data_IF_485745301034
#
_entry.id   IF_485745301034
#
_cell.length_a   1.000
_cell.length_b   1.000
_cell.length_c   1.000
_cell.angle_alpha   90.00
_cell.angle_beta   90.00
_cell.angle_gamma   90.00
#
_symmetry.space_group_name_H-M   'P 1'
#
loop_
_entity.id
_entity.type
_entity.pdbx_description
1 polymer ?
#
# COMPACT_ATOMS: atom_id res chain seq x y z
N UNK A 1 -32.34 56.75 60.70
CA UNK A 1 -33.20 56.90 59.74
C UNK A 1 -32.29 57.43 58.60
N UNK A 2 -32.29 56.49 57.34
CA UNK A 2 -31.54 56.84 55.95
C UNK A 2 -29.95 56.70 56.17
N UNK A 3 -29.07 55.98 56.12
CA UNK A 3 -27.91 55.20 55.80
C UNK A 3 -28.67 54.25 54.31
N UNK A 4 -29.15 55.19 53.56
CA UNK A 4 -29.69 55.15 51.55
C UNK A 4 -29.71 56.06 51.13
N UNK A 5 -28.10 56.25 50.84
CA UNK A 5 -28.07 56.99 49.54
C UNK A 5 -26.67 57.17 48.99
N UNK A 6 -25.66 55.82 49.71
CA UNK A 6 -24.27 55.59 49.41
C UNK A 6 -23.57 54.27 48.97
N UNK A 7 -25.01 53.59 48.05
CA UNK A 7 -24.23 52.53 47.47
C UNK A 7 -25.61 52.04 46.62
N UNK A 8 -24.97 52.67 45.32
CA UNK A 8 -25.74 53.05 43.78
C UNK A 8 -24.82 53.38 42.87
N UNK A 9 -23.52 53.52 43.04
CA UNK A 9 -22.32 53.75 42.46
C UNK A 9 -21.02 52.97 42.22
N UNK A 10 -21.58 51.81 43.30
CA UNK A 10 -20.29 50.77 43.15
C UNK A 10 -20.37 49.72 42.45
N UNK A 11 -21.97 49.41 42.06
CA UNK A 11 -22.80 48.03 41.27
C UNK A 11 -22.57 48.38 39.91
N UNK A 12 -22.37 48.97 39.18
CA UNK A 12 -22.40 49.39 37.94
C UNK A 12 -20.84 49.58 37.05
N UNK A 13 -20.04 49.34 38.11
CA UNK A 13 -18.40 49.00 37.36
C UNK A 13 -17.72 47.56 38.01
N UNK A 14 -18.65 46.53 38.20
CA UNK A 14 -18.21 45.39 38.22
C UNK A 14 -19.00 44.46 37.57
N UNK A 15 -19.96 44.99 36.42
CA UNK A 15 -20.46 43.97 35.69
C UNK A 15 -19.81 44.33 33.97
N UNK A 16 -19.10 45.03 33.68
CA UNK A 16 -18.52 44.90 32.73
C UNK A 16 -17.27 44.33 32.79
N UNK A 17 -16.50 44.26 33.52
CA UNK A 17 -15.32 43.50 33.78
C UNK A 17 -14.61 42.00 33.63
N UNK A 18 -15.98 41.84 33.87
CA UNK A 18 -16.22 40.17 33.54
C UNK A 18 -16.03 39.30 32.54
N UNK A 19 -16.96 39.98 31.75
CA UNK A 19 -17.40 39.09 30.00
C UNK A 19 -16.12 39.79 29.29
N UNK A 20 -15.20 40.47 29.58
CA UNK A 20 -13.79 40.89 28.38
C UNK A 20 -12.68 40.03 28.90
N UNK A 21 -12.42 39.04 29.90
CA UNK A 21 -11.65 38.07 29.92
C UNK A 21 -11.96 36.66 29.71
N UNK A 22 -13.53 36.57 29.96
CA UNK A 22 -13.72 34.67 29.54
C UNK A 22 -14.25 35.17 27.78
N UNK A 23 -14.00 35.75 27.28
CA UNK A 23 -14.22 36.06 25.57
C UNK A 23 -13.41 36.00 25.06
N UNK A 24 -11.97 36.27 25.33
CA UNK A 24 -10.74 36.34 24.70
C UNK A 24 -10.22 35.18 24.36
N UNK A 25 -10.25 34.44 25.46
CA UNK A 25 -9.64 32.99 25.67
C UNK A 25 -10.02 31.87 24.52
N UNK A 26 -11.48 32.39 23.96
CA UNK A 26 -12.40 31.66 23.16
C UNK A 26 -11.94 31.88 21.76
N UNK A 27 -11.61 32.73 21.49
CA UNK A 27 -10.76 32.84 19.96
C UNK A 27 -9.78 32.80 19.62
N UNK A 28 -9.05 32.00 20.44
CA UNK A 28 -7.38 31.87 20.13
C UNK A 28 -7.29 30.85 20.66
N UNK A 29 -8.11 29.96 20.70
CA UNK A 29 -7.60 28.29 20.58
C UNK A 29 -7.45 27.58 19.78
N UNK A 30 -5.80 28.35 19.22
CA UNK A 30 -4.75 27.80 18.26
C UNK A 30 -5.35 26.24 17.60
N UNK A 31 -5.86 25.92 16.48
CA UNK A 31 -6.14 24.90 16.13
C UNK A 31 -4.87 23.41 16.07
N UNK A 32 -5.34 22.69 17.87
CA UNK A 32 -4.56 22.14 17.80
C UNK A 32 -3.87 20.93 16.70
N UNK A 33 -3.19 21.73 15.98
CA UNK A 33 -2.32 20.64 15.12
C UNK A 33 -1.98 19.60 15.40
N UNK A 34 -2.82 18.44 14.81
CA UNK A 34 -2.31 16.57 15.01
C UNK A 34 -0.85 16.92 15.21
N UNK A 35 -0.37 16.25 16.31
CA UNK A 35 1.12 15.71 16.28
C UNK A 35 1.43 14.41 15.44
N UNK A 36 1.44 14.86 14.40
CA UNK A 36 2.01 14.61 12.89
C UNK A 36 3.51 14.80 12.72
N UNK A 37 4.20 14.42 12.91
CA UNK A 37 5.41 14.65 12.23
C UNK A 37 5.54 13.49 11.23
N UNK A 38 4.77 13.78 10.29
CA UNK A 38 4.38 13.13 9.03
C UNK A 38 3.92 14.19 7.59
N UNK A 39 4.94 13.86 6.94
CA UNK A 39 4.24 14.58 5.62
C UNK A 39 2.94 14.68 5.15
N UNK A 40 2.09 15.94 4.66
CA UNK A 40 0.96 15.74 4.48
C UNK A 40 0.65 15.00 3.25
N UNK A 41 0.37 13.98 3.19
CA UNK A 41 -0.36 12.59 2.34
C UNK A 41 -1.50 13.55 1.08
N UNK A 42 -0.27 13.41 0.21
CA UNK A 42 -1.36 13.65 -0.56
C UNK A 42 -2.72 12.73 -1.17
N UNK A 43 -4.30 13.47 -1.26
CA UNK A 43 -5.48 11.98 -1.22
C UNK A 43 -6.17 11.64 -2.31
N UNK A 44 -4.47 12.33 -3.27
CA UNK A 44 -5.24 11.07 -5.22
C UNK A 44 -4.55 9.71 -4.83
N UNK A 45 -3.57 9.48 -4.13
CA UNK A 45 -3.16 8.17 -3.49
C UNK A 45 -3.31 7.30 -2.74
N UNK A 46 -4.07 7.72 -2.13
CA UNK A 46 -5.13 6.81 -0.68
C UNK A 46 -5.73 5.61 -1.62
N UNK A 47 -5.99 4.32 -0.88
CA UNK A 47 -6.27 3.44 -1.04
C UNK A 47 -7.52 3.23 0.17
N UNK A 48 -8.63 2.90 -0.12
CA UNK A 48 -9.69 2.45 0.92
C UNK A 48 -10.11 1.02 1.08
N UNK A 49 -9.90 0.37 2.18
CA UNK A 49 -10.32 -1.08 2.18
C UNK A 49 -11.20 -0.73 3.70
N UNK A 50 -12.41 -1.97 3.96
CA UNK A 50 -13.28 -2.08 4.67
C UNK A 50 -13.05 -2.89 5.77
N UNK A 51 -13.05 -2.83 6.88
CA UNK A 51 -12.82 -3.63 8.04
C UNK A 51 -14.39 -3.86 8.93
N UNK A 52 -14.46 -5.43 8.77
CA UNK A 52 -15.95 -5.53 10.13
C UNK A 52 -15.32 -6.27 11.55
N UNK A 53 -15.32 -5.66 12.54
CA UNK A 53 -14.52 -6.42 13.86
C UNK A 53 -15.37 -6.50 14.83
N UNK A 54 -16.92 -6.63 14.34
CA UNK A 54 -17.90 -6.16 15.21
C UNK A 54 -18.16 -4.62 15.73
N UNK A 55 -18.32 -4.49 16.80
CA UNK A 55 -18.79 -3.03 16.90
C UNK A 55 -18.03 -2.08 16.87
N UNK A 56 -18.20 -1.12 15.76
CA UNK A 56 -16.85 -0.21 14.97
C UNK A 56 -16.28 0.72 15.72
N UNK A 57 -17.00 0.88 17.49
CA UNK A 57 -16.16 2.04 17.87
C UNK A 57 -15.11 1.84 18.37
N UNK A 58 -14.85 0.24 19.17
CA UNK A 58 -13.64 -0.47 19.24
C UNK A 58 -12.71 -0.38 17.94
N UNK A 59 -13.37 -0.56 16.98
CA UNK A 59 -12.56 -1.49 15.51
C UNK A 59 -12.33 0.14 15.08
N UNK A 60 -12.71 0.96 15.51
CA UNK A 60 -12.13 2.57 14.88
C UNK A 60 -10.50 2.89 15.51
N UNK A 61 -10.61 2.72 16.84
CA UNK A 61 -9.89 3.04 17.85
C UNK A 61 -8.49 2.28 17.55
N UNK A 62 -8.93 1.18 17.12
CA UNK A 62 -7.55 -0.07 16.93
C UNK A 62 -6.57 0.31 15.70
N UNK A 63 -7.61 0.53 14.41
CA UNK A 63 -7.41 0.30 12.98
C UNK A 63 -6.92 2.07 13.43
N UNK A 64 -6.96 2.96 13.50
CA UNK A 64 -6.38 4.21 13.80
C UNK A 64 -5.27 4.39 14.53
N UNK A 65 -4.63 3.29 15.27
CA UNK A 65 -3.63 3.51 15.93
C UNK A 65 -2.57 2.64 15.05
N UNK A 66 -2.97 2.20 13.89
CA UNK A 66 -1.70 1.42 13.16
C UNK A 66 -0.95 2.21 12.56
N UNK A 67 0.14 2.90 12.75
CA UNK A 67 1.10 3.94 12.16
C UNK A 67 0.91 3.28 10.59
N UNK A 68 0.36 4.68 9.94
CA UNK A 68 0.36 5.20 8.78
C UNK A 68 -0.53 5.16 8.14
N UNK A 69 -1.53 5.21 9.10
CA UNK A 69 -3.05 5.14 8.32
C UNK A 69 -3.46 6.81 8.08
N UNK A 70 -3.78 6.74 6.95
CA UNK A 70 -4.14 8.30 7.18
C UNK A 70 -5.39 8.89 6.93
N UNK A 71 -6.42 7.60 7.61
CA UNK A 71 -7.56 8.08 7.67
C UNK A 71 -8.95 6.94 8.47
N UNK A 72 -9.84 6.75 9.28
CA UNK A 72 -10.89 5.53 9.15
C UNK A 72 -11.96 6.37 9.40
N UNK A 73 -12.64 5.65 8.79
CA UNK A 73 -14.29 6.16 9.21
C UNK A 73 -15.05 4.96 9.42
N UNK A 74 -16.53 5.35 10.10
CA UNK A 74 -17.15 4.22 10.72
C UNK A 74 -18.95 4.21 10.01
N UNK A 75 -19.05 2.84 9.33
CA UNK A 75 -20.08 2.48 8.21
C UNK A 75 -20.55 1.40 8.33
N UNK A 76 -21.76 0.89 7.31
CA UNK A 76 -22.64 -0.14 6.86
C UNK A 76 -22.03 -0.61 5.68
N UNK A 77 -21.70 -1.71 5.46
CA UNK A 77 -21.63 -2.51 4.14
C UNK A 77 -21.66 -4.02 4.10
N UNK A 78 -21.61 -4.28 2.74
CA UNK A 78 -22.07 -5.72 2.60
C UNK A 78 -23.48 -6.40 2.49
N UNK A 79 -24.40 -5.74 2.63
CA UNK A 79 -25.85 -5.78 2.97
C UNK A 79 -26.29 -5.31 2.03
N UNK A 80 -27.68 -5.86 1.70
CA UNK A 80 -28.28 -6.27 -0.16
C UNK A 80 -29.50 -4.23 0.16
N UNK A 81 -29.36 -3.94 1.06
CA UNK A 81 -30.39 -2.58 1.04
C UNK A 81 -29.13 -1.09 0.70
N UNK A 82 -29.91 -0.44 -0.04
CA UNK A 82 -28.38 0.31 -0.86
C UNK A 82 -28.12 1.75 -0.16
N UNK A 83 -29.35 1.86 1.03
CA UNK A 83 -29.06 2.89 1.98
C UNK A 83 -29.50 2.44 3.28
N UNK A 84 -28.69 2.21 4.33
CA UNK A 84 -28.95 1.79 5.84
C UNK A 84 -28.08 2.99 6.75
N UNK A 85 -28.78 3.34 8.20
CA UNK A 85 -28.60 3.76 9.29
C UNK A 85 -28.35 2.85 10.16
N UNK A 86 -28.51 3.36 11.24
CA UNK A 86 -27.99 2.54 12.99
C UNK A 86 -29.56 1.69 12.80
N UNK A 87 -30.39 2.61 13.01
CA UNK A 87 -31.29 1.57 13.23
C UNK A 87 -32.27 0.60 11.75
N UNK A 88 -31.73 1.27 11.14
CA UNK A 88 -32.02 0.18 10.34
C UNK A 88 -31.72 -1.59 9.99
N UNK A 89 -29.88 -0.95 10.51
CA UNK A 89 -29.37 -2.40 10.58
C UNK A 89 -29.86 -3.48 11.47
N UNK A 90 -30.48 -2.81 12.56
CA UNK A 90 -31.04 -3.24 13.97
C UNK A 90 -32.15 -3.81 13.58
N UNK A 91 -33.15 -3.32 13.10
CA UNK A 91 -34.30 -3.83 12.65
C UNK A 91 -34.51 -4.86 11.50
N UNK A 92 -33.17 -4.91 10.76
CA UNK A 92 -32.92 -5.78 9.54
C UNK A 92 -32.42 -7.36 10.30
N UNK A 93 -31.58 -7.07 11.55
CA UNK A 93 -30.91 -7.99 12.40
C UNK A 93 -32.17 -8.46 13.03
N UNK A 94 -33.25 -8.17 13.85
CA UNK A 94 -34.18 -8.32 14.35
C UNK A 94 -35.68 -9.21 13.67
N UNK A 95 -35.80 -8.73 12.20
CA UNK A 95 -36.51 -9.48 11.53
C UNK A 95 -35.85 -10.78 10.58
N UNK A 96 -34.31 -10.66 10.47
CA UNK A 96 -33.89 -11.87 10.20
C UNK A 96 -33.76 -12.88 11.47
N UNK A 97 -33.13 -12.79 12.43
CA UNK A 97 -33.93 -13.55 13.44
C UNK A 97 -34.89 -13.89 13.99
N UNK A 98 -36.17 -12.96 13.49
CA UNK A 98 -37.61 -14.01 13.40
C UNK A 98 -37.77 -14.53 12.45
N UNK A 99 -36.92 -14.87 11.19
CA UNK A 99 -37.39 -15.33 10.20
C UNK A 99 -38.31 -14.71 9.20
N UNK A 100 -38.26 -13.12 9.64
CA UNK A 100 -39.36 -12.06 8.28
C UNK A 100 -38.76 -11.39 7.18
N UNK A 101 -37.33 -11.78 7.50
CA UNK A 101 -36.94 -10.95 6.26
C UNK A 101 -35.57 -11.85 6.13
N UNK A 102 -35.31 -11.92 4.26
CA UNK A 102 -33.94 -12.88 3.76
C UNK A 102 -32.93 -12.30 3.56
N UNK A 103 -32.89 -10.98 3.54
CA UNK A 103 -32.42 -9.56 2.76
C UNK A 103 -30.62 -9.54 3.78
N UNK A 104 -29.90 -9.39 3.10
CA UNK A 104 -28.54 -9.63 3.71
C UNK A 104 -28.49 -8.13 4.64
N UNK A 105 -28.15 -8.25 5.68
CA UNK A 105 -27.70 -7.36 6.58
C UNK A 105 -26.41 -6.64 6.29
N UNK A 106 -26.29 -5.54 6.49
CA UNK A 106 -24.96 -4.78 6.65
C UNK A 106 -24.11 -5.02 8.00
N UNK A 107 -22.71 -5.13 7.52
CA UNK A 107 -22.51 -5.22 8.69
C UNK A 107 -21.05 -3.85 9.33
N UNK A 108 -20.97 -3.50 10.38
CA UNK A 108 -20.65 -2.76 11.12
C UNK A 108 -19.20 -2.69 10.53
N UNK A 109 -18.65 -1.79 9.80
CA UNK A 109 -17.51 -1.65 9.38
C UNK A 109 -16.76 -0.34 10.10
N UNK A 110 -15.21 -0.27 9.88
CA UNK A 110 -14.29 0.84 9.44
C UNK A 110 -13.76 1.10 8.13
N UNK A 111 -14.05 2.23 7.57
CA UNK A 111 -13.36 2.26 6.40
C UNK A 111 -11.90 3.09 6.71
N UNK A 112 -11.19 2.08 5.84
CA UNK A 112 -8.97 2.69 6.33
C UNK A 112 -8.79 3.06 5.25
N UNK A 113 -8.08 4.57 5.19
CA UNK A 113 -7.47 5.23 4.32
C UNK A 113 -6.28 4.97 4.62
N UNK A 114 -5.25 4.80 3.58
CA UNK A 114 -4.07 4.23 3.03
C UNK A 114 -3.20 4.72 2.57
N UNK A 115 -1.62 4.89 2.72
CA UNK A 115 -0.96 5.07 1.36
C UNK A 115 -0.42 3.86 1.44
N UNK A 116 -0.23 3.35 -0.21
CA UNK A 116 0.57 2.24 -0.15
C UNK A 116 2.08 2.30 0.08
N UNK A 117 2.02 3.35 -0.21
CA UNK A 117 3.69 3.91 -0.59
C UNK A 117 4.52 3.74 1.11
N UNK A 118 3.50 3.98 1.65
CA UNK A 118 3.71 3.85 3.12
C UNK A 118 4.05 3.33 4.56
N UNK A 119 2.57 2.57 3.92
CA UNK A 119 1.51 1.81 4.94
C UNK A 119 1.69 -0.07 3.70
N UNK A 120 2.21 -0.57 4.27
CA UNK A 120 1.90 -2.21 3.80
C UNK A 120 0.74 -2.47 4.24
N UNK A 121 -0.39 -3.22 2.99
CA UNK A 121 -1.26 -3.79 3.58
C UNK A 121 -1.49 -5.29 4.39
N UNK A 122 -0.24 -5.88 4.70
CA UNK A 122 -0.11 -6.73 5.33
C UNK A 122 0.00 -6.36 6.46
N UNK A 123 1.04 -5.40 7.25
CA UNK A 123 0.72 -4.71 8.17
C UNK A 123 -0.74 -4.12 8.93
N UNK A 124 -1.94 -3.68 7.72
CA UNK A 124 -3.36 -3.69 8.30
C UNK A 124 -3.79 -4.68 8.31
N UNK A 125 -3.84 -6.04 7.81
CA UNK A 125 -4.27 -7.26 8.20
C UNK A 125 -4.07 -8.02 9.45
N UNK A 126 -2.41 -7.76 9.70
CA UNK A 126 -1.67 -8.41 10.64
C UNK A 126 -2.46 -7.54 11.64
N UNK A 127 -2.73 -6.18 11.90
CA UNK A 127 -3.58 -5.38 13.03
C UNK A 127 -5.13 -5.60 12.73
N UNK A 128 -6.04 -6.20 11.70
CA UNK A 128 -7.52 -6.56 12.00
C UNK A 128 -7.54 -8.37 12.44
N UNK A 129 -6.40 -8.88 12.46
CA UNK A 129 -6.67 -10.38 12.45
C UNK A 129 -6.14 -10.33 14.06
N UNK A 130 -4.94 -9.45 14.60
CA UNK A 130 -4.71 -9.87 15.55
C UNK A 130 -5.49 -8.97 17.00
N UNK A 131 -6.61 -8.50 16.12
CA UNK A 131 -7.72 -7.42 17.46
C UNK A 131 -9.02 -7.54 17.62
N UNK A 132 -9.19 -9.13 16.59
CA UNK A 132 -11.02 -9.48 16.82
C UNK A 132 -11.12 -10.86 17.02
N UNK A 133 -11.80 -11.82 17.62
CA UNK A 133 -11.87 -12.97 17.23
C UNK A 133 -12.65 -13.36 16.08
N UNK A 134 -11.85 -13.94 15.02
CA UNK A 134 -12.27 -14.05 13.26
C UNK A 134 -13.06 -15.28 13.21
N UNK A 135 -13.26 -16.35 14.81
CA UNK A 135 -13.74 -17.77 14.33
C UNK A 135 -14.65 -17.99 14.97
N UNK A 136 -15.38 -16.79 15.77
CA UNK A 136 -17.18 -16.17 16.15
C UNK A 136 -17.74 -15.64 15.03
N UNK A 137 -18.86 -16.44 14.48
CA UNK A 137 -19.92 -16.28 13.40
C UNK A 137 -20.67 -15.41 13.69
N UNK A 138 -21.10 -14.14 12.90
CA UNK A 138 -22.04 -13.34 13.55
C UNK A 138 -22.04 -12.53 14.56
N UNK A 139 -21.02 -12.25 15.40
CA UNK A 139 -20.84 -11.69 16.76
C UNK A 139 -19.04 -11.38 16.95
N UNK A 140 -18.79 -10.55 18.43
CA UNK A 140 -18.12 -10.32 18.53
C UNK A 140 -17.68 -9.95 20.35
N UNK A 141 -16.99 -10.94 20.87
CA UNK A 141 -18.03 -10.82 22.48
C UNK A 141 -19.61 -10.71 22.58
N UNK A 142 -19.92 -9.87 23.12
CA UNK A 142 -20.93 -9.56 24.09
C UNK A 142 -22.31 -9.58 22.17
N UNK A 143 -21.49 -8.76 21.46
CA UNK A 143 -22.16 -8.04 20.27
C UNK A 143 -22.40 -9.33 19.34
N UNK A 144 -23.81 -9.69 19.83
CA UNK A 144 -24.08 -10.59 19.06
C UNK A 144 -24.84 -10.59 17.73
N UNK A 145 -24.92 -10.83 16.73
CA UNK A 145 -25.92 -10.51 15.08
C UNK A 145 -24.90 -10.23 13.69
N UNK A 146 -25.60 -10.65 13.12
CA UNK A 146 -24.78 -10.92 11.42
C UNK A 146 -24.20 -9.31 11.22
N UNK A 147 -24.48 -8.14 11.78
CA UNK A 147 -24.52 -7.24 11.98
C UNK A 147 -22.72 -6.71 12.62
N UNK A 148 -22.31 -7.81 13.41
CA UNK A 148 -21.54 -7.28 14.35
C UNK A 148 -20.50 -8.55 13.27
N UNK A 149 -20.61 -9.01 12.40
CA UNK A 149 -19.79 -10.46 12.11
C UNK A 149 -18.66 -10.25 11.56
N UNK A 150 -17.61 -10.88 11.72
CA UNK A 150 -15.62 -10.26 10.92
C UNK A 150 -15.67 -10.25 9.57
N UNK A 151 -15.32 -9.32 8.69
CA UNK A 151 -15.44 -9.32 7.50
C UNK A 151 -14.17 -8.42 6.81
N UNK A 152 -13.80 -8.63 5.63
CA UNK A 152 -12.95 -7.79 4.41
C UNK A 152 -13.28 -7.21 3.64
N UNK A 153 -13.50 -6.21 3.64
CA UNK A 153 -14.33 -6.02 2.09
C UNK A 153 -13.18 -5.07 1.40
N UNK A 154 -12.91 -5.50 0.07
CA UNK A 154 -11.95 -5.12 -0.79
C UNK A 154 -12.36 -4.23 -1.63
N UNK A 155 -11.58 -3.36 -2.79
CA UNK A 155 -12.23 -2.29 -3.50
C UNK A 155 -11.08 -2.78 -4.89
N UNK A 156 -10.23 -3.71 -4.53
CA UNK A 156 -9.23 -4.17 -5.77
C UNK A 156 -8.87 -6.09 -5.70
N UNK A 157 -8.51 -6.59 -6.82
CA UNK A 157 -8.20 -7.86 -6.82
C UNK A 157 -6.87 -7.97 -5.92
N UNK A 158 -5.88 -7.00 -5.98
CA UNK A 158 -4.69 -7.27 -5.23
C UNK A 158 -5.27 -7.32 -3.70
N UNK A 159 -5.92 -6.49 -3.04
CA UNK A 159 -6.32 -6.57 -1.76
C UNK A 159 -7.06 -7.84 -1.67
N UNK A 160 -8.07 -8.13 -2.38
CA UNK A 160 -8.62 -9.80 -2.00
C UNK A 160 -7.41 -10.67 -2.21
N UNK A 161 -6.86 -10.53 -2.95
CA UNK A 161 -5.45 -11.91 -2.63
C UNK A 161 -4.64 -11.87 -1.26
N UNK A 162 -3.96 -10.30 -1.07
CA UNK A 162 -3.71 -10.37 0.17
C UNK A 162 -4.28 -10.61 1.49
N UNK A 163 -5.38 -10.09 1.57
CA UNK A 163 -6.48 -10.81 2.29
C UNK A 163 -6.57 -11.96 2.73
N UNK A 164 -6.83 -12.89 1.31
CA UNK A 164 -6.93 -14.19 1.43
C UNK A 164 -5.79 -15.04 1.77
N UNK A 165 -4.49 -14.28 1.07
CA UNK A 165 -3.06 -14.69 2.27
C UNK A 165 -2.60 -14.70 3.51
N UNK A 166 -3.55 -13.33 3.74
CA UNK A 166 -3.19 -12.77 5.60
C UNK A 166 -4.17 -14.49 6.56
N UNK A 167 -5.71 -14.17 5.86
CA UNK A 167 -6.30 -15.02 6.71
C UNK A 167 -5.75 -16.29 6.72
N UNK A 168 -4.97 -17.22 5.38
CA UNK A 168 -4.59 -18.56 5.59
C UNK A 168 -3.32 -18.55 6.20
N UNK A 169 -2.54 -17.64 6.49
CA UNK A 169 -1.44 -17.45 7.73
C UNK A 169 -2.25 -17.39 8.98
N UNK A 170 -2.82 -16.73 8.64
CA UNK A 170 -3.79 -16.39 10.44
C UNK A 170 -4.07 -17.70 10.84
N UNK A 171 -5.03 -18.33 10.04
CA UNK A 171 -5.47 -19.73 10.35
C UNK A 171 -4.80 -20.80 11.02
N UNK A 172 -3.49 -20.88 10.22
CA UNK A 172 -2.20 -21.65 10.63
C UNK A 172 -1.92 -21.86 12.07
N UNK A 173 -1.62 -20.06 12.52
CA UNK A 173 -1.39 -20.12 13.69
C UNK A 173 -2.78 -20.12 14.75
N UNK A 174 -3.99 -19.77 14.31
CA UNK A 174 -5.28 -20.25 15.47
C UNK A 174 -5.35 -21.87 15.89
N UNK A 175 -5.21 -22.39 14.16
CA UNK A 175 -5.20 -23.87 14.50
C UNK A 175 -4.25 -24.50 15.36
N UNK A 176 -2.86 -23.64 15.47
CA UNK A 176 -2.15 -24.58 16.15
C UNK A 176 -2.17 -24.01 17.60
N UNK A 177 -3.15 -22.79 18.29
CA UNK A 177 -3.54 -22.73 19.20
C UNK A 177 -4.83 -23.38 19.88
N UNK A 178 -5.42 -24.12 19.08
CA UNK A 178 -6.23 -25.04 19.12
C UNK A 178 -7.98 -23.97 18.85
N UNK A 179 -7.82 -23.14 18.27
CA UNK A 179 -8.96 -22.49 17.62
C UNK A 179 -9.48 -22.60 16.66
N UNK A 180 -10.91 -23.06 16.35
CA UNK A 180 -11.84 -22.83 15.00
C UNK A 180 -11.29 -22.27 13.96
N UNK A 181 -11.82 -22.65 12.65
CA UNK A 181 -11.91 -22.14 11.14
C UNK A 181 -12.40 -20.42 11.07
N UNK A 182 -11.75 -19.48 10.84
CA UNK A 182 -11.76 -18.32 10.73
C UNK A 182 -13.16 -17.89 9.74
N UNK A 183 -14.31 -17.53 10.26
CA UNK A 183 -15.63 -17.10 9.95
C UNK A 183 -15.38 -16.01 8.83
N UNK A 184 -14.63 -15.19 8.98
CA UNK A 184 -14.02 -13.49 8.28
C UNK A 184 -14.62 -13.61 6.71
N UNK A 185 -15.46 -13.07 6.41
CA UNK A 185 -15.99 -12.99 5.23
C UNK A 185 -14.98 -12.31 4.01
N UNK A 186 -14.61 -12.34 2.97
CA UNK A 186 -13.49 -11.74 2.04
C UNK A 186 -14.61 -11.41 0.73
N UNK A 187 -14.81 -10.28 0.43
CA UNK A 187 -15.67 -10.19 -0.53
C UNK A 187 -15.38 -8.12 -1.13
N UNK A 188 -16.06 -8.66 -2.16
CA UNK A 188 -15.96 -7.10 -2.56
C UNK A 188 -17.18 -5.72 -2.10
N UNK A 189 -16.30 -4.83 -1.53
CA UNK A 189 -16.76 -3.23 -0.81
C UNK A 189 -18.52 -3.44 -1.89
N UNK A 190 -19.61 -3.06 -1.18
CA UNK A 190 -20.68 -3.66 -1.57
C UNK A 190 -21.72 -2.22 -1.08
N UNK A 191 -22.45 -1.37 -1.41
CA UNK A 191 -23.41 -0.59 -0.19
C UNK A 191 -23.07 0.26 0.89
N UNK A 192 -21.79 0.70 0.39
CA UNK A 192 -21.00 1.59 1.88
C UNK A 192 -21.84 2.59 1.97
N UNK A 193 -22.61 2.57 3.91
CA UNK A 193 -23.18 3.58 3.61
C UNK A 193 -22.17 4.56 5.08
N UNK A 194 -21.45 5.73 5.24
CA UNK A 194 -21.16 6.35 6.47
C UNK A 194 -22.25 6.56 7.10
N UNK A 195 -21.91 6.13 8.51
CA UNK A 195 -23.15 6.00 9.91
C UNK A 195 -22.80 7.46 10.07
N UNK A 196 -23.89 7.67 11.27
CA UNK A 196 -24.18 9.30 11.42
C UNK A 196 -23.02 9.64 12.72
N UNK A 197 -22.83 10.90 12.32
CA UNK A 197 -21.89 11.55 13.22
C UNK A 197 -21.82 10.98 14.67
N UNK A 198 -22.64 10.88 15.59
CA UNK A 198 -22.66 10.32 16.95
C UNK A 198 -21.70 8.86 16.87
N UNK A 199 -21.77 8.24 16.03
CA UNK A 199 -21.16 6.74 15.82
C UNK A 199 -19.47 7.51 15.33
N UNK A 200 -19.00 8.44 14.63
CA UNK A 200 -17.75 8.90 14.42
C UNK A 200 -17.09 9.20 15.47
N UNK A 201 -15.53 8.98 15.52
CA UNK A 201 -14.85 8.97 16.86
C UNK A 201 -15.74 9.07 18.12
N UNK A 202 -16.20 8.38 18.52
CA UNK A 202 -17.01 7.56 19.58
C UNK A 202 -16.06 7.46 20.52
N UNK A 203 -14.75 6.62 20.79
CA UNK A 203 -14.32 6.90 21.78
C UNK A 203 -13.50 7.90 21.84
N UNK A 204 -13.06 8.49 20.88
CA UNK A 204 -12.44 9.81 21.40
C UNK A 204 -13.12 10.61 21.97
N UNK A 205 -14.79 10.90 21.78
CA UNK A 205 -15.67 11.57 21.79
C UNK A 205 -16.00 11.05 23.63
N UNK A 206 -16.19 9.50 23.64
CA UNK A 206 -16.20 9.30 25.15
C UNK A 206 -15.22 8.20 25.37
N UNK A 207 -14.18 8.97 26.22
CA UNK A 207 -12.77 7.84 26.86
C UNK A 207 -13.14 6.36 27.27
N UNK A 208 -14.50 6.48 28.17
CA UNK A 208 -14.64 5.50 28.96
C UNK A 208 -15.76 4.75 28.49
N UNK A 209 -16.01 4.99 27.36
CA UNK A 209 -17.58 4.45 26.33
C UNK A 209 -16.93 3.00 25.83
N UNK A 210 -17.94 2.13 25.85
CA UNK A 210 -18.24 0.77 25.29
C UNK A 210 -17.23 0.36 24.26
N UNK A 211 -15.95 -0.68 24.73
CA UNK A 211 -15.23 -1.31 23.53
C UNK A 211 -15.20 -2.57 24.51
N UNK A 212 -15.86 -3.97 23.41
CA UNK A 212 -16.20 -5.19 23.40
C UNK A 212 -14.87 -6.13 22.58
N UNK A 213 -13.95 -5.46 22.60
CA UNK A 213 -12.92 -6.10 21.46
C UNK A 213 -11.95 -6.28 22.19
N UNK A 214 -11.90 -7.87 22.18
CA UNK A 214 -11.04 -8.57 22.90
C UNK A 214 -9.43 -9.51 22.33
N UNK A 215 -9.81 -9.64 21.11
CA UNK A 215 -8.57 -10.54 20.38
C UNK A 215 -9.13 -11.51 20.75
N UNK A 216 -8.07 -12.72 20.19
CA UNK A 216 -7.58 -14.51 20.74
C UNK A 216 -6.03 -14.54 21.61
N UNK A 217 -5.60 -13.13 21.50
CA UNK A 217 -4.35 -13.26 22.21
C UNK A 217 -3.40 -13.93 21.40
N UNK A 218 -3.87 -14.16 19.72
CA UNK A 218 -2.75 -15.08 18.66
C UNK A 218 -1.97 -13.69 18.63
N UNK A 219 -0.82 -14.26 18.02
CA UNK A 219 -0.37 -13.18 17.24
C UNK A 219 0.07 -13.41 15.91
N UNK A 220 -0.14 -12.73 14.91
CA UNK A 220 0.13 -12.71 13.43
C UNK A 220 2.00 -13.02 13.17
N UNK A 221 1.81 -13.50 11.84
CA UNK A 221 3.19 -13.51 11.70
C UNK A 221 3.44 -15.10 11.15
N UNK A 222 4.85 -15.53 10.71
CA UNK A 222 5.07 -16.91 10.21
C UNK A 222 5.18 -17.74 11.46
N UNK A 223 4.69 -18.65 11.90
CA UNK A 223 4.75 -19.24 13.25
C UNK A 223 6.23 -19.72 13.42
N UNK A 224 6.20 -20.35 14.19
CA UNK A 224 7.79 -20.77 14.83
C UNK A 224 7.53 -22.21 15.03
N UNK A 225 6.06 -22.89 14.55
CA UNK A 225 6.29 -24.36 14.09
C UNK A 225 6.82 -24.98 13.39
N UNK A 226 7.76 -24.56 12.03
CA UNK A 226 7.99 -25.36 11.30
C UNK A 226 9.54 -25.59 11.16
N UNK A 227 9.86 -26.75 10.24
CA UNK A 227 11.22 -26.76 10.49
C UNK A 227 12.14 -25.20 10.61
N UNK A 228 12.97 -25.54 11.41
CA UNK A 228 14.15 -24.26 12.08
C UNK A 228 15.35 -24.36 10.63
N UNK A 229 15.08 -23.67 9.42
CA UNK A 229 15.97 -23.01 8.75
C UNK A 229 17.21 -22.17 9.25
N UNK A 230 18.37 -22.96 9.03
CA UNK A 230 19.79 -21.96 9.28
C UNK A 230 19.37 -21.10 8.86
N UNK A 231 19.82 -19.54 8.75
CA UNK A 231 20.42 -17.74 8.16
C UNK A 231 21.70 -18.37 7.16
N UNK A 232 21.01 -17.42 6.47
CA UNK A 232 21.68 -17.31 5.57
C UNK A 232 23.12 -16.60 5.65
N UNK A 233 24.46 -16.65 5.58
CA UNK A 233 25.58 -15.98 5.66
C UNK A 233 25.60 -15.10 5.47
N UNK A 234 25.73 -13.82 5.72
CA UNK A 234 26.08 -12.52 5.52
C UNK A 234 27.29 -11.71 4.79
N UNK A 235 28.53 -12.67 5.38
CA UNK A 235 29.62 -12.35 4.64
C UNK A 235 29.72 -13.12 3.43
N UNK A 236 28.52 -13.71 2.41
CA UNK A 236 29.04 -14.11 1.24
C UNK A 236 27.84 -13.26 0.49
N UNK A 237 27.05 -12.05 1.19
CA UNK A 237 25.84 -11.37 0.69
C UNK A 237 26.79 -10.01 0.18
N UNK A 238 26.24 -9.69 -0.87
CA UNK A 238 26.49 -8.04 -1.17
C UNK A 238 26.17 -7.30 -0.51
N UNK A 239 26.99 -5.96 -0.23
CA UNK A 239 27.00 -5.28 1.08
C UNK A 239 25.88 -4.41 0.14
N UNK A 240 26.70 -3.98 -0.63
CA UNK A 240 26.12 -2.58 -1.46
C UNK A 240 24.62 -2.41 -1.79
N UNK A 241 23.87 -3.86 -2.35
CA UNK A 241 22.55 -3.74 -2.03
C UNK A 241 22.47 -5.40 -2.16
N UNK A 242 21.80 -5.84 -1.94
CA UNK A 242 21.13 -7.16 -1.70
C UNK A 242 19.86 -7.43 -1.74
N UNK A 243 19.02 -8.17 -2.28
CA UNK A 243 17.54 -8.84 -2.12
C UNK A 243 17.64 -9.90 -1.15
N UNK A 244 16.60 -10.26 -0.57
CA UNK A 244 16.55 -11.74 0.60
C UNK A 244 15.28 -12.17 0.02
N UNK A 245 14.55 -13.15 -0.51
CA UNK A 245 13.06 -13.40 -0.56
C UNK A 245 13.33 -14.51 0.33
N UNK A 246 12.23 -14.32 1.76
CA UNK A 246 11.90 -15.13 2.22
C UNK A 246 10.43 -15.74 2.22
N UNK A 247 10.99 -16.80 1.49
CA UNK A 247 9.86 -18.15 1.49
C UNK A 247 9.20 -19.08 2.37
N UNK A 248 7.99 -20.00 2.24
CA UNK A 248 7.99 -20.91 3.17
C UNK A 248 7.88 -22.14 2.48
N UNK A 249 8.01 -23.33 2.80
CA UNK A 249 7.54 -24.89 2.25
C UNK A 249 5.84 -24.71 2.42
N UNK A 250 5.42 -24.86 1.16
CA UNK A 250 4.14 -24.54 0.97
C UNK A 250 3.93 -23.18 0.51
N UNK A 251 4.34 -22.35 -0.12
CA UNK A 251 4.15 -20.77 -0.79
C UNK A 251 3.21 -20.99 -1.98
N UNK A 252 2.22 -21.14 -2.23
CA UNK A 252 1.57 -20.64 -3.75
C UNK A 252 2.16 -19.12 -4.06
N UNK A 253 2.18 -17.92 -3.35
CA UNK A 253 2.32 -17.04 -3.90
C UNK A 253 4.09 -16.72 -3.97
N UNK A 254 4.67 -17.68 -3.37
CA UNK A 254 6.33 -17.58 -3.53
C UNK A 254 6.11 -18.04 -4.85
N UNK A 255 5.65 -19.40 -5.35
CA UNK A 255 6.19 -19.58 -6.39
C UNK A 255 5.77 -19.24 -7.81
N UNK A 256 4.12 -18.28 -7.44
CA UNK A 256 3.89 -17.08 -8.37
C UNK A 256 4.61 -16.03 -8.90
N UNK A 257 5.72 -15.62 -7.21
CA UNK A 257 6.83 -14.39 -7.88
C UNK A 257 7.92 -15.12 -8.13
N UNK A 258 8.09 -16.29 -8.17
CA UNK A 258 9.41 -17.05 -8.85
C UNK A 258 8.73 -17.16 -10.55
N UNK A 259 8.10 -17.67 -10.89
CA UNK A 259 7.33 -17.20 -12.19
C UNK A 259 7.34 -16.50 -12.74
N UNK A 260 7.07 -15.11 -12.09
CA UNK A 260 6.49 -13.65 -12.58
C UNK A 260 7.50 -12.95 -12.49
N UNK A 261 8.68 -13.03 -11.87
CA UNK A 261 10.15 -12.35 -11.20
C UNK A 261 11.15 -12.98 -11.37
N UNK A 262 11.58 -13.74 -10.64
CA UNK A 262 12.74 -14.37 -10.16
C UNK A 262 13.05 -15.03 -11.91
N UNK A 263 12.42 -15.45 -12.28
CA UNK A 263 12.88 -16.92 -13.62
C UNK A 263 13.37 -16.22 -14.74
N UNK A 264 13.12 -15.09 -14.69
CA UNK A 264 13.52 -13.64 -15.67
C UNK A 264 14.46 -12.64 -15.04
N UNK A 265 14.94 -12.67 -14.05
CA UNK A 265 15.84 -12.18 -13.28
C UNK A 265 17.16 -11.44 -14.19
N UNK A 266 17.51 -10.57 -14.68
CA UNK A 266 18.30 -9.90 -15.06
C UNK A 266 18.97 -8.77 -14.48
N UNK A 267 18.35 -7.76 -13.04
CA UNK A 267 18.22 -6.82 -12.44
C UNK A 267 19.95 -6.76 -12.13
N UNK A 268 21.11 -5.92 -11.83
CA UNK A 268 21.90 -5.40 -11.42
C UNK A 268 22.15 -6.36 -9.58
N UNK A 269 21.20 -5.76 -9.04
CA UNK A 269 20.85 -6.16 -7.66
C UNK A 269 20.45 -8.08 -7.49
N UNK A 270 21.70 -8.05 -7.05
CA UNK A 270 21.68 -9.88 -6.97
C UNK A 270 20.28 -10.35 -5.50
N UNK A 271 20.06 -11.65 -5.63
CA UNK A 271 19.22 -11.82 -4.89
C UNK A 271 19.33 -13.62 -4.12
N UNK A 272 19.11 -13.06 -2.86
CA UNK A 272 19.13 -14.43 -2.37
C UNK A 272 17.59 -15.50 -1.57
N UNK A 273 17.71 -16.45 -1.84
CA UNK A 273 16.51 -16.96 -1.51
C UNK A 273 16.64 -17.57 -0.02
N UNK A 274 16.03 -17.71 0.82
CA UNK A 274 15.66 -18.62 1.80
C UNK A 274 14.33 -18.84 2.66
N UNK A 275 14.07 -19.84 3.40
CA UNK A 275 13.36 -20.56 4.24
C UNK A 275 13.25 -20.33 6.04
N UNK A 276 14.44 -19.53 5.94
CA UNK A 276 14.67 -19.21 7.40
C UNK A 276 13.98 -17.68 7.38
N UNK A 277 13.48 -17.70 8.70
CA UNK A 277 12.72 -16.34 9.15
C UNK A 277 13.41 -15.65 10.11
N UNK A 278 14.96 -15.37 9.77
CA UNK A 278 16.06 -14.97 10.48
C UNK A 278 16.37 -14.25 9.34
N UNK A 279 17.23 -13.07 9.75
CA UNK A 279 18.33 -12.47 9.18
C UNK A 279 19.18 -12.71 8.44
N UNK A 280 19.98 -12.66 7.72
CA UNK A 280 21.28 -13.27 7.36
C UNK A 280 22.05 -13.18 8.64
N UNK A 281 23.24 -14.14 9.01
CA UNK A 281 24.56 -13.97 10.14
C UNK A 281 25.26 -12.77 9.87
N UNK A 282 25.10 -11.84 11.15
CA UNK A 282 25.30 -10.50 11.28
C UNK A 282 24.94 -9.11 10.38
N UNK A 283 23.56 -9.19 9.90
CA UNK A 283 22.69 -8.27 9.34
C UNK A 283 21.55 -8.49 10.39
N UNK A 284 20.24 -6.83 10.10
CA UNK A 284 19.41 -7.16 11.05
C UNK A 284 18.07 -6.53 10.02
N UNK A 285 17.20 -7.37 10.50
CA UNK A 285 16.11 -6.98 9.97
C UNK A 285 15.44 -5.70 10.92
N UNK A 286 14.31 -4.53 10.04
CA UNK A 286 13.81 -3.19 11.09
C UNK A 286 12.67 -3.70 11.62
N UNK A 287 11.96 -5.18 10.91
CA UNK A 287 10.64 -5.61 11.19
C UNK A 287 10.66 -7.19 11.66
N UNK A 288 9.95 -7.88 11.81
CA UNK A 288 9.56 -9.13 12.27
C UNK A 288 9.01 -9.66 10.45
N UNK A 289 8.80 -10.94 10.37
CA UNK A 289 8.68 -11.08 8.97
C UNK A 289 6.85 -11.30 9.09
N UNK A 290 6.05 -10.86 8.49
CA UNK A 290 5.08 -11.31 8.90
C UNK A 290 4.14 -12.44 7.68
N UNK A 291 4.54 -11.97 6.59
CA UNK A 291 4.23 -13.10 5.41
C UNK A 291 5.12 -13.42 4.85
N UNK A 292 4.99 -14.47 3.99
CA UNK A 292 6.07 -15.05 2.95
C UNK A 292 4.80 -14.98 1.24
N UNK A 293 5.61 -14.68 0.39
CA UNK A 293 7.04 -14.04 -0.04
C UNK A 293 6.83 -12.99 0.89
N UNK A 294 8.24 -12.18 1.18
CA UNK A 294 9.30 -11.15 1.79
C UNK A 294 9.97 -10.73 0.98
N UNK A 295 10.08 -9.83 0.22
CA UNK A 295 11.86 -9.90 -0.45
C UNK A 295 11.80 -8.37 0.70
N UNK A 296 13.18 -8.61 0.93
CA UNK A 296 14.29 -7.22 1.44
C UNK A 296 14.98 -7.08 1.00
N UNK A 297 15.20 -5.61 0.81
CA UNK A 297 16.16 -5.16 0.38
C UNK A 297 16.98 -4.47 1.85
N UNK A 298 18.20 -5.36 1.47
CA UNK A 298 19.51 -4.90 2.30
C UNK A 298 20.51 -4.10 2.14
N UNK A 299 21.05 -3.11 2.73
CA UNK A 299 22.10 -2.50 2.12
C UNK A 299 23.17 -1.78 3.63
N UNK A 300 24.42 -2.60 3.49
CA UNK A 300 25.17 -2.61 4.40
C UNK A 300 25.21 -3.76 5.35
N UNK A 301 24.21 -4.79 4.87
CA UNK A 301 23.49 -5.21 6.43
C UNK A 301 22.88 -5.04 6.91
N UNK A 302 22.12 -3.73 6.71
CA UNK A 302 20.71 -4.09 7.40
C UNK A 302 19.66 -3.43 6.54
N UNK A 303 18.47 -3.66 7.07
CA UNK A 303 16.93 -3.80 6.53
C UNK A 303 16.75 -1.97 5.68
N UNK A 304 16.69 -2.35 4.23
CA UNK A 304 16.21 -0.44 3.98
C UNK A 304 14.53 -0.34 3.08
N UNK A 305 14.23 -1.55 3.05
CA UNK A 305 13.06 -1.52 2.88
C UNK A 305 12.86 -3.30 2.24
N UNK A 306 11.25 -3.38 2.39
CA UNK A 306 10.41 -4.39 2.05
C UNK A 306 9.32 -4.79 0.93
N UNK A 307 9.36 -5.36 0.67
CA UNK A 307 7.69 -6.23 -0.33
C UNK A 307 7.33 -7.27 0.31
N UNK A 308 6.25 -6.95 1.09
CA UNK A 308 5.41 -7.76 1.97
C UNK A 308 4.57 -8.81 1.15
N UNK A 309 4.34 -10.37 0.64
CA UNK A 309 2.96 -10.91 0.07
C UNK A 309 3.41 -10.14 -1.22
N UNK A 310 3.01 -11.32 -2.36
CA UNK A 310 2.48 -11.34 -3.63
C UNK A 310 1.42 -11.42 -4.49
N UNK A 311 0.53 -10.13 -4.56
CA UNK A 311 -0.47 -10.21 -5.69
C UNK A 311 -0.77 -10.59 -6.99
N UNK A 312 0.26 -10.94 -7.58
CA UNK A 312 0.64 -11.23 -9.30
C UNK A 312 0.85 -9.90 -9.28
N UNK A 313 1.63 -8.93 -9.57
CA UNK A 313 1.58 -7.90 -9.99
C UNK A 313 3.03 -7.36 -9.87
N UNK A 314 3.78 -8.31 -10.80
CA UNK A 314 5.06 -7.63 -11.35
C UNK A 314 5.72 -6.60 -11.17
N UNK A 315 4.99 -5.49 -12.24
CA UNK A 315 4.96 -4.02 -12.17
C UNK A 315 5.15 -3.37 -10.97
N UNK A 316 4.09 -3.72 -9.92
CA UNK A 316 4.43 -2.92 -8.98
C UNK A 316 5.47 -3.63 -7.89
N UNK A 317 6.04 -4.79 -8.21
CA UNK A 317 7.39 -5.03 -7.32
C UNK A 317 8.36 -4.78 -8.06
N UNK A 318 8.48 -4.02 -9.57
CA UNK A 318 9.67 -3.07 -9.94
C UNK A 318 9.35 -2.16 -9.95
N UNK A 319 8.18 -1.41 -9.89
CA UNK A 319 7.91 0.26 -9.16
C UNK A 319 8.95 0.03 -7.43
N UNK A 320 8.40 -1.00 -6.63
CA UNK A 320 8.95 -0.62 -5.38
C UNK A 320 10.70 -0.33 -5.81
N UNK A 321 11.02 -1.68 -6.91
CA UNK A 321 12.44 -1.94 -6.49
C UNK A 321 12.84 -0.61 -7.16
N UNK A 322 12.35 0.05 -8.27
CA UNK A 322 13.04 1.07 -8.81
C UNK A 322 13.09 2.06 -7.56
N UNK A 323 11.98 2.52 -7.12
CA UNK A 323 12.02 3.52 -5.83
C UNK A 323 13.45 3.54 -5.17
N UNK A 324 13.96 2.14 -4.84
CA UNK A 324 15.21 2.59 -4.32
C UNK A 324 16.72 1.94 -5.22
N UNK A 325 16.42 2.23 -6.29
CA UNK A 325 17.77 2.05 -7.33
C UNK A 325 17.96 3.57 -8.12
N UNK A 326 16.53 4.16 -8.59
CA UNK A 326 16.62 5.44 -9.50
C UNK A 326 16.66 6.62 -8.34
N UNK A 327 17.17 7.71 -9.18
CA UNK A 327 17.14 8.81 -8.43
C UNK A 327 16.01 9.60 -8.56
N UNK A 328 15.66 10.95 -8.40
CA UNK A 328 14.25 11.33 -8.03
C UNK A 328 13.78 11.69 -9.30
N UNK A 329 14.96 12.66 -10.44
CA UNK A 329 14.10 12.40 -11.41
C UNK A 329 14.13 11.29 -12.75
N UNK A 330 15.17 10.23 -12.74
CA UNK A 330 14.48 8.80 -12.90
C UNK A 330 13.12 8.43 -12.59
N UNK A 331 12.90 8.78 -11.49
CA UNK A 331 11.76 8.31 -10.91
C UNK A 331 10.50 8.87 -11.33
N UNK A 332 10.54 10.67 -11.86
CA UNK A 332 9.64 10.86 -12.36
C UNK A 332 9.28 10.72 -13.40
N UNK A 333 10.77 10.43 -14.39
CA UNK A 333 10.19 9.75 -16.08
C UNK A 333 9.61 8.43 -15.84
N UNK A 334 10.31 7.80 -15.13
CA UNK A 334 9.61 6.48 -15.24
C UNK A 334 8.19 5.72 -14.78
N UNK A 335 8.32 6.56 -13.96
CA UNK A 335 6.47 6.37 -12.94
C UNK A 335 5.72 7.35 -13.04
N UNK A 336 5.82 8.42 -13.15
CA UNK A 336 4.94 9.89 -13.60
C UNK A 336 4.84 10.34 -14.94
N UNK A 337 5.66 9.29 -16.23
CA UNK A 337 5.40 9.58 -17.06
C UNK A 337 5.98 10.76 -17.70
N UNK A 338 7.47 11.15 -17.12
CA UNK A 338 7.74 12.37 -17.27
C UNK A 338 8.98 12.86 -18.51
N UNK A 339 8.84 13.22 -18.81
CA UNK A 339 10.12 13.74 -20.56
C UNK A 339 11.29 14.35 -19.66
N UNK A 340 12.59 14.01 -19.86
CA UNK A 340 13.49 15.30 -19.49
C UNK A 340 13.55 16.02 -20.18
N UNK A 341 14.60 17.26 -20.48
CA UNK A 341 14.58 18.11 -21.30
C UNK A 341 15.86 17.90 -22.35
N UNK A 342 14.78 18.40 -23.43
CA UNK A 342 16.11 17.87 -24.82
C UNK A 342 17.24 18.38 -24.72
N UNK A 343 18.13 17.80 -25.26
CA UNK A 343 19.71 17.63 -24.94
C UNK A 343 20.45 17.43 -24.21
N UNK A 344 19.50 17.43 -22.89
CA UNK A 344 20.00 16.65 -21.59
C UNK A 344 20.13 15.26 -20.98
N UNK A 345 19.70 14.46 -21.70
CA UNK A 345 19.56 12.90 -21.28
C UNK A 345 20.52 12.26 -21.65
N UNK A 346 21.28 11.73 -20.90
CA UNK A 346 22.03 10.98 -20.80
C UNK A 346 22.04 9.64 -21.87
N UNK A 347 23.06 9.22 -22.32
CA UNK A 347 23.24 8.69 -23.76
C UNK A 347 22.42 8.91 -25.06
N UNK A 348 22.22 10.68 -24.96
CA UNK A 348 22.05 10.84 -26.43
C UNK A 348 22.98 11.69 -27.37
N UNK A 349 24.25 11.19 -27.07
CA UNK A 349 25.75 11.20 -27.49
C UNK A 349 26.37 9.86 -27.78
N UNK A 350 25.77 9.03 -27.06
CA UNK A 350 26.43 7.40 -26.96
C UNK A 350 26.38 7.09 -28.60
N UNK A 351 27.67 6.82 -29.27
CA UNK A 351 27.37 6.34 -30.15
C UNK A 351 28.65 4.83 -30.18
N UNK A 352 29.14 4.56 -29.31
CA UNK A 352 29.59 2.87 -28.87
C UNK A 352 28.77 2.20 -29.16
N UNK A 353 29.52 0.76 -30.02
CA UNK A 353 28.40 -0.41 -30.14
C UNK A 353 28.39 -0.94 -28.44
N UNK A 354 26.52 -1.06 -28.43
CA UNK A 354 26.51 -1.74 -27.18
C UNK A 354 25.14 -2.13 -27.32
N UNK A 355 24.64 -1.85 -25.94
CA UNK A 355 23.47 -2.44 -25.76
C UNK A 355 22.56 -1.37 -24.22
N UNK A 356 21.50 -1.40 -24.82
CA UNK A 356 20.76 -0.21 -23.64
C UNK A 356 19.14 -1.19 -23.41
N UNK A 357 19.47 -1.29 -21.89
CA UNK A 357 18.61 -1.80 -20.60
C UNK A 357 17.77 -0.83 -20.11
N UNK A 358 16.98 -1.85 -19.35
CA UNK A 358 16.29 -1.21 -18.72
C UNK A 358 17.20 -1.06 -17.47
N UNK A 359 17.22 -0.35 -16.45
CA UNK A 359 17.92 0.19 -15.13
C UNK A 359 17.43 -0.55 -14.24
N UNK A 360 15.96 -1.14 -13.94
CA UNK A 360 15.68 -1.83 -13.17
C UNK A 360 15.74 -3.32 -13.30
N UNK A 361 14.77 -3.47 -14.46
CA UNK A 361 14.99 -5.31 -14.54
C UNK A 361 16.03 -5.71 -15.11
N UNK A 362 16.82 -4.71 -15.72
CA UNK A 362 18.09 -5.39 -16.81
C UNK A 362 17.57 -6.23 -18.16
N UNK A 363 16.27 -6.13 -18.15
CA UNK A 363 15.60 -6.30 -19.57
C UNK A 363 16.41 -5.73 -20.82
N UNK A 364 16.88 -6.08 -21.43
CA UNK A 364 17.83 -5.26 -23.42
C UNK A 364 16.05 -4.72 -23.92
N UNK A 365 16.54 -3.83 -24.45
CA UNK A 365 15.55 -2.56 -25.49
C UNK A 365 16.08 -2.49 -26.06
N UNK A 366 17.17 -1.86 -26.52
CA UNK A 366 17.78 -1.23 -27.96
C UNK A 366 18.95 -2.19 -27.85
N UNK A 367 19.03 -2.14 -29.35
CA UNK A 367 20.85 -2.23 -29.78
C UNK A 367 21.48 -0.95 -30.20
N UNK A 368 22.91 -1.20 -29.88
CA UNK A 368 23.20 0.10 -30.41
C UNK A 368 22.80 0.93 -31.91
N UNK A 369 23.13 -0.22 -32.77
CA UNK A 369 22.65 -0.41 -34.78
C UNK A 369 21.60 0.44 -34.95
N UNK A 370 20.56 0.10 -34.18
CA UNK A 370 19.27 0.41 -34.22
C UNK A 370 19.21 2.09 -33.55
N UNK A 371 19.76 2.99 -33.17
CA UNK A 371 20.48 4.23 -32.80
C UNK A 371 20.62 5.13 -34.20
N UNK A 372 19.90 6.00 -34.17
CA UNK A 372 19.51 7.18 -35.41
C UNK A 372 20.04 8.68 -34.10
N UNK A 373 20.15 9.64 -35.16
CA UNK A 373 20.29 10.87 -34.68
C UNK A 373 19.13 11.46 -35.53
N UNK A 374 17.93 11.83 -35.07
CA UNK A 374 16.76 12.60 -35.50
C UNK A 374 16.56 13.79 -34.78
N UNK A 375 17.71 14.94 -34.63
CA UNK A 375 17.83 16.07 -33.83
C UNK A 375 16.46 16.25 -32.82
N UNK A 376 16.10 15.29 -32.67
CA UNK A 376 14.57 16.05 -31.76
C UNK A 376 15.01 16.01 -30.54
N UNK A 377 16.28 15.66 -29.88
CA UNK A 377 16.61 16.34 -28.81
C UNK A 377 17.25 14.77 -27.42
N UNK A 378 16.55 13.67 -28.08
CA UNK A 378 16.62 12.79 -27.22
C UNK A 378 16.65 11.41 -27.59
N UNK A 379 17.55 10.20 -27.50
CA UNK A 379 18.03 9.06 -28.00
C UNK A 379 16.77 8.23 -29.13
N UNK A 380 16.78 8.33 -29.85
CA UNK A 380 15.84 7.55 -31.18
C UNK A 380 16.44 6.69 -31.60
N UNK A 381 15.51 5.48 -32.03
CA UNK A 381 15.92 4.09 -32.17
C UNK A 381 15.08 3.91 -33.20
N UNK A 382 15.07 3.29 -34.16
CA UNK A 382 13.82 2.62 -35.56
C UNK A 382 13.85 1.43 -35.15
N UNK A 383 13.90 0.65 -34.26
CA UNK A 383 14.00 -0.70 -33.96
C UNK A 383 14.27 -1.38 -32.40
N UNK A 384 13.31 -1.52 -31.94
CA UNK A 384 13.69 -2.61 -30.45
C UNK A 384 13.57 -4.21 -30.52
N UNK A 385 14.17 -4.31 -29.27
CA UNK A 385 14.49 -5.97 -28.82
C UNK A 385 13.09 -6.65 -29.25
N UNK A 386 12.80 -7.68 -29.20
CA UNK A 386 11.75 -8.40 -29.84
C UNK A 386 11.09 -8.86 -28.68
N UNK A 387 9.99 -8.57 -27.95
CA UNK A 387 9.25 -8.29 -27.01
C UNK A 387 9.27 -7.87 -25.99
N UNK A 388 10.23 -6.46 -25.95
CA UNK A 388 11.17 -5.52 -24.99
C UNK A 388 9.88 -4.47 -24.76
N UNK A 389 9.27 -4.10 -25.29
CA UNK A 389 8.11 -3.09 -24.90
C UNK A 389 6.72 -3.05 -25.43
N UNK A 390 5.98 -2.23 -24.45
CA UNK A 390 4.48 -2.19 -24.50
C UNK A 390 3.89 -0.88 -24.86
N UNK A 391 3.21 -0.63 -25.17
CA UNK A 391 2.44 0.36 -26.65
C UNK A 391 1.03 0.64 -25.80
N UNK A 392 1.25 2.07 -25.18
CA UNK A 392 0.01 2.72 -24.53
C UNK A 392 -0.87 3.58 -25.38
N UNK A 393 -2.26 3.85 -25.63
CA UNK A 393 -2.57 5.31 -26.10
C UNK A 393 -2.24 6.05 -25.55
N UNK A 394 -1.99 7.48 -25.75
CA UNK A 394 -1.59 8.03 -24.64
C UNK A 394 -2.05 9.81 -25.47
N UNK A 395 -3.36 10.30 -25.28
CA UNK A 395 -4.36 11.54 -25.55
C UNK A 395 -3.90 12.66 -24.67
N UNK A 396 -2.77 12.56 -23.79
CA UNK A 396 -2.52 13.69 -23.25
C UNK A 396 -1.46 15.07 -23.79
N UNK A 397 -1.69 16.29 -23.46
CA UNK A 397 -1.73 17.37 -23.85
C UNK A 397 -2.47 17.58 -25.26
N UNK A 398 -3.35 17.20 -25.51
CA UNK A 398 -3.96 17.24 -26.70
C UNK A 398 -3.90 16.88 -27.96
N UNK A 399 -2.76 15.80 -27.59
CA UNK A 399 -1.54 15.18 -28.59
C UNK A 399 -2.48 13.79 -29.09
N UNK A 400 -2.39 12.75 -30.09
CA UNK A 400 -2.38 11.79 -30.17
C UNK A 400 -0.94 10.91 -30.75
N UNK A 401 -0.76 10.19 -29.25
CA UNK A 401 0.52 9.68 -29.37
C UNK A 401 0.82 8.42 -28.79
N UNK A 402 1.85 7.35 -28.96
CA UNK A 402 1.63 5.81 -28.74
C UNK A 402 3.13 6.14 -27.40
N UNK A 403 2.42 5.90 -26.09
CA UNK A 403 3.55 5.92 -25.29
C UNK A 403 4.14 4.52 -25.62
N UNK A 404 5.32 4.44 -25.11
CA UNK A 404 6.65 3.43 -25.00
C UNK A 404 7.02 3.33 -23.61
N UNK A 405 6.68 1.72 -23.01
CA UNK A 405 7.13 1.19 -21.65
C UNK A 405 7.77 -0.14 -21.95
N UNK A 406 8.99 -0.06 -20.93
CA UNK A 406 9.38 -1.17 -21.03
C UNK A 406 8.17 -2.34 -20.56
N UNK A 407 8.49 -3.77 -21.37
CA UNK A 407 7.58 -4.44 -21.06
C UNK A 407 7.38 -5.44 -19.61
N UNK A 408 9.14 -5.69 -19.46
CA UNK A 408 9.85 -6.22 -18.27
C UNK A 408 9.10 -5.74 -16.96
N UNK A 409 9.91 -4.14 -16.53
CA UNK A 409 9.36 -2.89 -15.96
C UNK A 409 8.43 -2.31 -15.42
N UNK A 410 7.70 -2.17 -16.84
CA UNK A 410 6.21 -1.08 -16.73
C UNK A 410 6.79 0.33 -16.82
N UNK A 411 8.13 0.09 -16.79
CA UNK A 411 8.45 2.07 -16.97
C UNK A 411 8.47 2.88 -18.28
N UNK A 412 8.31 4.12 -18.38
CA UNK A 412 7.92 4.67 -19.29
C UNK A 412 9.34 5.00 -20.09
N UNK A 413 9.06 4.95 -21.14
CA UNK A 413 10.43 5.24 -21.53
C UNK A 413 10.57 6.63 -22.56
N UNK A 414 9.30 6.62 -23.10
CA UNK A 414 9.07 7.87 -24.36
C UNK A 414 7.55 7.61 -25.17
N UNK A 415 8.29 7.66 -26.16
CA UNK A 415 7.24 7.66 -27.70
C UNK A 415 7.57 6.75 -28.91
N UNK A 416 6.85 6.38 -29.42
CA UNK A 416 6.56 6.03 -30.65
C UNK A 416 5.94 7.43 -31.66
N UNK A 417 6.60 7.24 -32.87
CA UNK A 417 6.12 8.05 -34.23
C UNK A 417 6.26 7.52 -35.45
N UNK A 418 5.99 7.98 -36.50
CA UNK A 418 6.00 7.45 -37.87
C UNK A 418 7.15 7.84 -38.48
N UNK A 419 7.39 9.17 -38.18
CA UNK A 419 8.33 9.84 -39.17
C UNK A 419 9.94 8.80 -39.10
N UNK A 420 10.18 7.86 -38.62
CA UNK A 420 11.18 7.52 -38.56
C UNK A 420 12.14 6.86 -39.77
N UNK A 421 13.14 6.80 -39.94
CA UNK A 421 14.08 6.26 -41.55
C UNK A 421 13.61 4.84 -41.68
N UNK A 422 13.65 4.12 -42.75
CA UNK A 422 13.30 2.60 -43.40
C UNK A 422 14.37 2.04 -42.55
N UNK A 423 14.26 0.65 -41.99
CA UNK A 423 13.28 0.37 -42.71
C UNK A 423 11.70 -0.30 -41.99
N UNK A 424 11.39 0.52 -40.96
CA UNK A 424 10.34 -0.01 -40.07
C UNK A 424 9.87 1.57 -40.28
N UNK A 425 10.08 2.49 -40.53
CA UNK A 425 9.51 3.99 -41.18
C UNK A 425 9.01 4.43 -39.24
N UNK A 426 9.59 3.31 -38.25
CA UNK A 426 9.28 4.07 -36.71
C UNK A 426 10.11 4.78 -35.93
N UNK A 427 9.96 5.58 -35.40
CA UNK A 427 11.33 6.59 -34.47
C UNK A 427 10.63 6.49 -32.92
N UNK A 428 11.32 5.41 -32.46
CA UNK A 428 11.54 5.44 -30.86
C UNK A 428 11.70 6.53 -30.00
N UNK A 429 11.48 7.46 -29.35
CA UNK A 429 12.11 8.95 -29.20
C UNK A 429 11.78 8.48 -27.63
N UNK A 430 12.87 8.43 -26.59
CA UNK A 430 13.06 7.69 -25.51
C UNK A 430 14.36 8.61 -24.73
N UNK A 431 13.67 8.95 -23.12
CA UNK A 431 14.26 9.40 -22.57
C UNK A 431 15.70 8.96 -22.20
N UNK A 432 16.45 9.01 -22.30
CA UNK A 432 18.08 8.58 -22.10
C UNK A 432 18.38 8.35 -20.75
N UNK A 433 17.78 9.08 -19.57
CA UNK A 433 17.88 9.21 -18.14
C UNK A 433 17.25 8.08 -17.51
N UNK A 434 16.83 7.19 -18.37
CA UNK A 434 15.93 6.00 -18.32
C UNK A 434 16.52 4.40 -18.75
N UNK A 435 17.74 4.58 -19.60
CA UNK A 435 18.17 3.67 -20.11
C UNK A 435 19.45 3.53 -19.30
N UNK A 436 20.20 2.43 -18.96
CA UNK A 436 21.08 1.85 -18.73
C UNK A 436 22.04 1.20 -20.59
N UNK A 437 23.15 2.15 -20.17
CA UNK A 437 23.85 1.54 -21.78
C UNK A 437 25.22 0.31 -21.08
N UNK A 438 25.24 -0.80 -22.05
CA UNK A 438 26.77 -1.45 -21.83
C UNK A 438 27.37 -1.72 -22.92
N UNK A 439 28.54 -1.32 -22.87
CA UNK A 439 29.12 -1.44 -24.56
C UNK A 439 29.50 -2.81 -24.83
N UNK A 440 29.53 -3.05 -25.75
CA UNK A 440 29.95 -4.10 -26.44
C UNK A 440 31.21 -4.39 -25.38
N UNK A 441 32.19 -6.25 -25.84
CA UNK A 441 33.45 -6.38 -25.54
C UNK A 441 34.17 -6.29 -26.83
N UNK A 442 35.41 -5.39 -26.62
CA UNK A 442 36.21 -4.92 -27.45
C UNK A 442 36.71 -6.27 -28.25
N UNK A 443 36.46 -6.21 -29.60
CA UNK A 443 36.97 -6.95 -30.37
C UNK A 443 38.18 -7.49 -31.11
N UNK A 444 37.63 -8.70 -30.26
CA UNK A 444 39.05 -9.67 -30.38
C UNK A 444 40.07 -9.93 -31.47
N UNK A 445 40.84 -8.74 -31.23
CA UNK A 445 41.75 -8.25 -32.51
C UNK A 445 42.68 -9.96 -32.72
#
# INVERSE_FOLDING_TARGET
MQAEKTIALLFALLLTGAAALLGWRALHARPMTPATGGTPVNAQHLQDIYFGMGCFWGAEKRLRAVPGVAGVEVGYAGGDAPKAGYRDVLEQEDQLRAGRNHARNHAEVVRVRYDPKRLDLMTLLAAFWENHDPTQADGQGNDIGSNYRSAIYYTTDAQKTLAEQSRDIYQQNLTQAGFGRITTEILPVRNYNRAEESHQDYLLKNPNGYCGLGGLGIKYGLGAGGTAYPALDGATLARSAQLVVYEAEDCPYCERFEADVLKTWKADVPFARTRSQQAPTGWSLAKPLLATPTIVLFKDGSEVSRFTGYAGDAKKFWQWLGFHQLTPEQQRIAFDSGTELPGTGAHLNEARPGTYFDPISGAALFRSDAKFDSACGWPSFFEPMEGALEFLQDDSHGMHRIEVRSRSSGIHLGHVFDDGPPPTGKRYCINGNVLKFVPDPPAKT
#
